data_IF_754057846377
#
_entry.id   IF_754057846377
#
_cell.length_a   1.000
_cell.length_b   1.000
_cell.length_c   1.000
_cell.angle_alpha   90.00
_cell.angle_beta   90.00
_cell.angle_gamma   90.00
#
_symmetry.space_group_name_H-M   'P 1'
#
loop_
_entity.id
_entity.type
_entity.pdbx_description
1 polymer ?
#
# COMPACT_ATOMS: atom_id res chain seq x y z
N UNK A 1 3.20 -38.62 -31.04
CA UNK A 1 4.58 -38.43 -31.28
C UNK A 1 5.37 -37.30 -31.01
N UNK A 2 5.99 -37.17 -30.32
CA UNK A 2 7.57 -36.63 -29.85
C UNK A 2 8.12 -36.51 -31.21
N UNK A 3 8.92 -35.41 -31.10
CA UNK A 3 9.64 -34.52 -30.19
C UNK A 3 11.02 -33.88 -30.80
N UNK A 4 11.59 -32.91 -30.40
CA UNK A 4 12.77 -32.14 -30.86
C UNK A 4 12.94 -30.65 -31.39
N UNK A 5 12.95 -29.80 -30.48
CA UNK A 5 14.33 -29.40 -29.20
C UNK A 5 15.30 -29.04 -29.90
N UNK A 6 15.29 -27.41 -29.49
CA UNK A 6 16.56 -26.76 -29.26
C UNK A 6 16.87 -26.05 -28.78
N UNK A 7 16.39 -24.90 -27.44
CA UNK A 7 16.48 -23.88 -26.78
C UNK A 7 17.59 -22.60 -27.60
N UNK A 8 16.73 -21.20 -27.24
CA UNK A 8 17.56 -20.65 -27.03
C UNK A 8 16.48 -19.28 -25.80
N UNK A 9 16.62 -19.36 -25.18
CA UNK A 9 16.36 -18.07 -24.01
C UNK A 9 16.25 -16.55 -24.51
N UNK A 10 15.76 -15.70 -24.63
CA UNK A 10 16.19 -14.48 -24.06
C UNK A 10 14.92 -13.99 -22.84
N UNK A 11 15.76 -13.95 -21.92
CA UNK A 11 15.67 -13.05 -21.25
C UNK A 11 14.40 -11.15 -21.38
N UNK A 12 13.55 -11.81 -21.09
CA UNK A 12 12.80 -10.04 -21.07
C UNK A 12 11.71 -10.42 -19.45
N UNK A 13 12.68 -10.02 -18.21
CA UNK A 13 11.89 -9.74 -16.85
C UNK A 13 11.56 -8.26 -17.23
N UNK A 14 10.33 -7.75 -17.20
CA UNK A 14 9.54 -6.43 -17.56
C UNK A 14 9.13 -6.24 -15.75
N UNK A 15 9.82 -6.30 -15.06
CA UNK A 15 10.09 -5.29 -13.21
C UNK A 15 10.20 -3.62 -13.48
N UNK A 16 9.23 -3.38 -13.65
CA UNK A 16 9.59 -1.63 -13.67
C UNK A 16 8.16 -1.01 -13.33
N UNK A 17 8.24 -1.75 -11.67
CA UNK A 17 7.03 -0.64 -10.95
C UNK A 17 8.57 0.37 -9.90
N UNK A 18 8.48 1.68 -10.53
CA UNK A 18 9.92 2.75 -10.07
C UNK A 18 9.92 2.77 -8.44
N UNK A 19 10.93 1.29 -8.06
CA UNK A 19 12.01 1.72 -6.89
C UNK A 19 13.22 2.21 -8.10
N UNK A 20 13.31 3.37 -7.52
CA UNK A 20 14.98 4.32 -8.24
C UNK A 20 14.48 5.55 -8.85
N UNK A 21 13.78 6.39 -8.73
CA UNK A 21 14.16 7.54 -9.05
C UNK A 21 15.70 8.48 -8.19
N UNK A 22 16.63 7.66 -8.36
CA UNK A 22 17.78 7.98 -7.58
C UNK A 22 19.36 6.90 -8.18
N UNK A 23 20.67 7.73 -8.78
CA UNK A 23 21.14 7.09 -9.47
C UNK A 23 21.30 5.47 -8.26
N UNK A 24 20.96 4.12 -9.23
CA UNK A 24 21.66 2.93 -8.63
C UNK A 24 21.58 2.00 -10.27
N UNK A 25 22.55 2.72 -10.78
CA UNK A 25 23.44 2.10 -11.72
C UNK A 25 23.91 0.68 -10.79
N UNK A 26 23.47 -0.28 -11.42
CA UNK A 26 24.20 -1.92 -10.58
C UNK A 26 23.96 -2.64 -9.71
N UNK A 27 21.83 -2.67 -9.25
CA UNK A 27 21.61 -3.37 -8.80
C UNK A 27 21.16 -4.79 -9.31
N UNK A 28 21.91 -5.49 -9.39
CA UNK A 28 20.94 -6.87 -9.93
C UNK A 28 19.73 -7.22 -8.96
N UNK A 29 18.91 -7.61 -9.65
CA UNK A 29 17.08 -8.03 -9.10
C UNK A 29 17.60 -9.11 -7.57
N UNK A 30 18.40 -8.44 -6.88
CA UNK A 30 18.35 -8.91 -5.46
C UNK A 30 16.88 -8.69 -4.87
N UNK A 31 16.25 -9.81 -4.69
CA UNK A 31 14.83 -9.67 -3.57
C UNK A 31 14.99 -9.29 -2.34
N UNK A 32 15.06 -7.93 -2.08
CA UNK A 32 15.11 -6.99 -0.84
C UNK A 32 14.02 -7.36 -0.07
N UNK A 33 14.34 -7.80 1.08
CA UNK A 33 13.65 -8.28 2.17
C UNK A 33 12.49 -7.05 2.01
N UNK A 34 11.12 -7.18 2.70
CA UNK A 34 10.34 -5.93 2.97
C UNK A 34 10.66 -5.47 4.06
N UNK A 35 11.10 -5.71 5.09
CA UNK A 35 11.66 -5.09 6.72
C UNK A 35 12.30 -4.26 5.97
N UNK A 36 13.76 -5.04 5.04
CA UNK A 36 14.48 -3.72 4.93
C UNK A 36 14.26 -2.67 3.74
N UNK A 37 13.62 -2.84 2.98
CA UNK A 37 13.14 -1.94 2.34
C UNK A 37 11.79 -0.98 3.08
N UNK A 38 11.27 -1.15 4.01
CA UNK A 38 10.91 -0.59 5.33
C UNK A 38 11.75 0.54 5.62
N UNK A 39 12.43 -0.57 6.55
CA UNK A 39 13.62 0.51 7.13
C UNK A 39 14.21 1.81 6.50
N UNK A 40 14.65 1.46 4.94
CA UNK A 40 15.31 2.49 4.05
C UNK A 40 14.43 3.22 3.76
N UNK A 41 13.31 3.31 3.69
CA UNK A 41 12.19 4.42 3.28
C UNK A 41 11.82 4.97 4.69
N UNK A 42 11.79 4.52 5.94
CA UNK A 42 11.94 5.09 7.06
C UNK A 42 12.58 6.58 7.20
N UNK A 43 13.97 5.61 7.31
CA UNK A 43 15.50 6.46 7.08
C UNK A 43 15.06 7.83 6.42
N UNK A 44 14.87 7.14 4.92
CA UNK A 44 14.68 8.70 4.07
C UNK A 44 13.39 9.63 4.03
N UNK A 45 13.03 9.16 4.85
CA UNK A 45 11.27 10.18 5.34
C UNK A 45 11.35 10.75 6.59
N UNK A 46 12.32 10.38 7.23
CA UNK A 46 12.61 10.57 8.69
C UNK A 46 11.51 10.03 9.62
N UNK A 47 10.80 9.12 9.07
CA UNK A 47 9.72 8.81 9.76
C UNK A 47 10.13 7.63 11.09
N UNK A 48 9.30 6.89 11.77
CA UNK A 48 9.48 5.17 12.67
C UNK A 48 8.56 4.59 12.02
N UNK A 49 8.66 3.59 11.80
CA UNK A 49 8.14 2.93 11.85
C UNK A 49 8.67 1.23 12.07
N UNK A 50 7.41 0.45 13.01
CA UNK A 50 7.72 -0.70 13.89
C UNK A 50 6.30 -1.62 13.64
N UNK A 51 6.46 -2.86 13.90
CA UNK A 51 5.84 -3.86 13.89
C UNK A 51 4.71 -3.27 14.66
N UNK A 52 3.41 -3.06 14.36
CA UNK A 52 2.35 -3.15 15.31
C UNK A 52 2.14 -4.13 16.67
N UNK A 53 1.52 -3.37 18.12
CA UNK A 53 1.10 -4.71 18.68
C UNK A 53 0.58 -5.58 18.21
N UNK A 54 0.79 -7.01 18.69
CA UNK A 54 -0.26 -8.09 18.15
C UNK A 54 -0.33 -8.13 16.83
N UNK A 55 0.76 -8.22 16.03
CA UNK A 55 1.17 -8.44 14.63
C UNK A 55 2.63 -8.98 14.35
N UNK A 56 2.29 -9.94 13.27
CA UNK A 56 3.33 -10.77 12.53
C UNK A 56 3.80 -10.39 11.44
N UNK A 57 5.01 -10.45 10.62
CA UNK A 57 5.33 -10.14 9.49
C UNK A 57 4.47 -11.30 8.27
N UNK A 58 3.80 -11.00 7.73
CA UNK A 58 3.30 -12.44 6.94
C UNK A 58 3.88 -12.64 5.84
N UNK A 59 4.94 -11.50 5.04
CA UNK A 59 5.69 -11.94 3.85
C UNK A 59 7.11 -11.29 4.34
N UNK A 60 8.07 -12.15 3.96
CA UNK A 60 9.40 -11.78 4.08
C UNK A 60 10.13 -10.81 2.81
N UNK A 61 9.52 -11.26 1.81
CA UNK A 61 9.02 -10.26 0.48
C UNK A 61 8.19 -9.25 0.37
N UNK A 62 8.73 -8.32 -0.71
CA UNK A 62 7.45 -7.12 -0.83
C UNK A 62 6.17 -7.74 -1.14
N UNK A 63 4.86 -7.28 -0.64
CA UNK A 63 3.96 -7.51 -1.16
C UNK A 63 3.15 -6.71 -2.29
N UNK A 64 2.34 -6.57 -2.92
CA UNK A 64 1.70 -6.04 -4.34
C UNK A 64 0.04 -6.47 -4.48
N UNK A 65 -0.12 -5.20 -3.98
CA UNK A 65 -1.71 -5.10 -3.93
C UNK A 65 -2.27 -4.34 -5.15
N UNK A 66 -2.98 -4.55 -5.81
CA UNK A 66 -3.59 -3.41 -6.85
C UNK A 66 -5.28 -3.78 -6.36
N UNK A 67 -5.60 -2.48 -7.29
CA UNK A 67 -7.20 -1.58 -6.76
C UNK A 67 -7.58 -0.61 -7.94
N UNK A 68 -8.29 -0.92 -8.69
CA UNK A 68 -8.92 -0.20 -9.74
C UNK A 68 -8.07 -0.83 -11.02
N UNK A 69 -8.67 -0.15 -12.30
CA UNK A 69 -8.33 -0.75 -13.27
C UNK A 69 -8.02 0.63 -14.24
N UNK A 70 -7.44 0.96 -15.23
CA UNK A 70 -7.69 1.26 -16.39
C UNK A 70 -6.78 0.03 -17.85
N UNK A 71 -7.47 0.54 -18.87
CA UNK A 71 -7.33 0.11 -20.08
C UNK A 71 -6.55 0.62 -21.01
N UNK A 72 -5.28 -0.24 -21.53
CA UNK A 72 -4.57 0.80 -22.33
C UNK A 72 -4.14 -0.27 -23.45
N UNK A 73 -4.38 0.45 -24.85
CA UNK A 73 -3.85 -0.37 -25.92
C UNK A 73 -2.53 -0.73 -26.26
N UNK A 74 -2.06 -2.09 -25.88
CA UNK A 74 -0.32 -2.21 -26.62
C UNK A 74 -0.42 -2.22 -28.06
N UNK A 75 0.43 -1.44 -28.29
CA UNK A 75 0.48 -1.41 -29.75
C UNK A 75 1.43 -2.41 -30.27
N UNK A 76 2.62 -2.72 -29.85
CA UNK A 76 3.16 -3.52 -29.80
C UNK A 76 2.52 -4.82 -30.42
N UNK A 77 1.64 -5.71 -29.34
CA UNK A 77 1.48 -6.75 -29.51
C UNK A 77 -0.01 -6.59 -29.68
N UNK A 78 -0.61 -5.47 -30.04
CA UNK A 78 -2.26 -5.36 -30.70
C UNK A 78 -3.01 -5.74 -29.86
N UNK A 79 -3.02 -5.48 -28.70
CA UNK A 79 -4.14 -6.20 -27.65
C UNK A 79 -4.10 -5.16 -26.47
N UNK A 80 -5.24 -5.05 -25.58
CA UNK A 80 -5.89 -4.25 -25.12
C UNK A 80 -5.05 -4.73 -23.39
N UNK A 81 -4.20 -4.76 -22.68
CA UNK A 81 -3.96 -4.72 -21.74
C UNK A 81 -4.46 -3.93 -20.47
N UNK A 82 -4.69 -4.69 -19.55
CA UNK A 82 -5.36 -3.86 -18.10
C UNK A 82 -4.28 -3.63 -17.23
N UNK A 83 -4.44 -2.43 -16.73
CA UNK A 83 -3.47 -1.77 -15.63
C UNK A 83 -3.95 -1.90 -14.67
N UNK A 84 -3.04 -1.87 -13.30
CA UNK A 84 -3.89 -1.59 -12.19
C UNK A 84 -3.76 0.35 -11.93
N UNK A 85 -4.31 0.81 -11.84
CA UNK A 85 -4.58 2.34 -11.27
C UNK A 85 -4.43 2.96 -10.10
N UNK A 86 -4.93 2.07 -9.56
CA UNK A 86 -4.17 2.56 -7.86
C UNK A 86 -3.76 1.19 -7.13
N UNK A 87 -3.17 1.26 -6.17
CA UNK A 87 -2.75 -0.04 -5.12
C UNK A 87 -1.91 -0.43 -3.96
N UNK A 88 -0.94 -1.02 -3.61
CA UNK A 88 0.05 -0.57 -2.67
C UNK A 88 1.09 -1.78 -2.46
N UNK A 89 2.47 -0.98 -2.51
CA UNK A 89 3.71 -2.01 -2.20
C UNK A 89 4.22 -1.95 -1.23
N UNK A 90 4.37 -2.96 -0.02
CA UNK A 90 4.92 -2.54 1.23
C UNK A 90 5.00 -3.81 1.86
N UNK A 91 5.44 -3.82 3.02
CA UNK A 91 5.80 -4.89 3.89
C UNK A 91 3.71 -5.20 4.64
N UNK A 92 3.64 -6.60 4.40
CA UNK A 92 2.26 -6.93 4.96
C UNK A 92 2.45 -7.52 6.42
N UNK A 93 1.75 -7.37 7.10
CA UNK A 93 1.93 -7.69 8.56
C UNK A 93 -0.12 -8.35 8.73
N UNK A 94 -0.14 -9.66 9.70
CA UNK A 94 -1.18 -9.92 9.99
C UNK A 94 -1.20 -10.16 11.10
N UNK A 95 -2.48 -9.72 12.05
CA UNK A 95 -2.76 -9.59 13.44
C UNK A 95 -2.48 -11.23 13.99
N UNK A 96 -2.81 -11.27 15.32
CA UNK A 96 -2.31 -12.77 15.70
C UNK A 96 -3.65 -13.58 16.20
N UNK A 97 -4.85 -12.75 16.13
CA UNK A 97 -6.25 -13.08 15.90
C UNK A 97 -6.63 -13.63 14.18
N UNK A 98 -6.27 -13.13 13.17
CA UNK A 98 -6.17 -13.20 11.87
C UNK A 98 -7.59 -12.34 11.52
N UNK A 99 -7.81 -11.22 12.74
CA UNK A 99 -9.08 -10.48 11.87
C UNK A 99 -8.45 -9.10 10.83
N UNK A 100 -7.66 -9.36 10.73
CA UNK A 100 -7.06 -8.05 10.21
C UNK A 100 -5.62 -8.06 9.74
N UNK A 101 -5.37 -7.46 8.77
CA UNK A 101 -3.80 -7.38 7.76
C UNK A 101 -3.77 -5.69 7.77
N UNK A 102 -2.52 -5.40 7.22
CA UNK A 102 -2.54 -3.89 7.08
C UNK A 102 -0.79 -4.47 6.40
N UNK A 103 -0.44 -3.29 5.16
CA UNK A 103 0.00 -3.08 4.48
C UNK A 103 1.04 -1.78 4.85
N UNK A 104 2.08 -1.51 4.94
CA UNK A 104 3.08 -0.32 5.26
C UNK A 104 3.41 0.14 3.91
N UNK A 105 3.44 0.86 3.12
CA UNK A 105 3.96 1.59 1.86
C UNK A 105 5.34 1.54 2.42
N UNK A 106 6.10 0.63 1.67
CA UNK A 106 7.38 0.98 1.02
C UNK A 106 7.80 1.65 -0.45
N UNK A 107 6.88 2.50 -0.82
CA UNK A 107 6.57 3.20 -2.54
C UNK A 107 7.76 4.66 -1.97
N UNK A 108 8.69 4.74 -2.67
CA UNK A 108 9.77 5.57 -2.83
C UNK A 108 9.76 6.31 -4.53
N UNK A 109 8.63 7.36 -3.77
CA UNK A 109 8.36 7.95 -4.87
C UNK A 109 7.23 9.16 -4.82
N UNK A 110 7.70 10.81 -5.08
CA UNK A 110 7.31 12.02 -5.15
C UNK A 110 5.76 12.53 -4.96
N UNK A 111 4.80 11.54 -4.48
CA UNK A 111 3.82 11.84 -4.46
C UNK A 111 2.79 12.42 -3.32
N UNK A 112 1.93 13.45 -3.52
CA UNK A 112 0.86 14.61 -2.68
C UNK A 112 -0.10 13.44 -2.78
N UNK A 113 -0.56 12.85 -1.50
CA UNK A 113 -1.45 12.78 -0.85
C UNK A 113 -2.76 12.79 -1.36
N UNK A 114 -2.57 14.29 -2.39
CA UNK A 114 -4.38 14.60 -2.76
C UNK A 114 -4.35 13.62 -4.28
N UNK A 115 -3.23 13.49 -4.81
CA UNK A 115 -3.09 12.93 -6.27
C UNK A 115 -3.65 11.30 -6.18
N UNK A 116 -3.46 10.77 -4.73
CA UNK A 116 -3.40 9.47 -3.94
C UNK A 116 -5.51 9.25 -4.02
N UNK A 117 -5.33 10.15 -2.82
CA UNK A 117 -7.25 10.21 -2.76
C UNK A 117 -8.06 10.47 -3.92
N UNK A 118 -7.54 11.31 -4.82
CA UNK A 118 -8.58 11.95 -6.24
C UNK A 118 -8.30 10.20 -6.78
N UNK A 119 -7.09 9.51 -6.74
CA UNK A 119 -7.51 8.27 -7.70
C UNK A 119 -8.15 7.18 -7.32
N UNK A 120 -8.40 7.11 -5.79
CA UNK A 120 -9.15 6.10 -4.86
C UNK A 120 -10.74 6.76 -4.77
N UNK A 121 -10.64 7.80 -4.75
CA UNK A 121 -12.19 8.69 -4.87
C UNK A 121 -12.94 8.14 -6.45
N UNK A 122 -11.84 8.16 -7.86
CA UNK A 122 -12.32 8.31 -8.83
C UNK A 122 -12.77 6.36 -9.47
N UNK A 123 -11.86 5.57 -8.20
CA UNK A 123 -11.82 4.59 -8.32
C UNK A 123 -13.24 3.91 -7.83
N UNK A 124 -13.72 4.57 -6.44
CA UNK A 124 -14.86 4.31 -5.98
C UNK A 124 -16.49 4.28 -6.93
N UNK A 125 -16.21 5.30 -7.59
CA UNK A 125 -17.12 5.97 -8.57
C UNK A 125 -17.16 5.77 -9.91
N UNK A 126 -16.29 4.46 -10.14
CA UNK A 126 -16.10 3.13 -11.39
C UNK A 126 -15.67 4.44 -12.30
N UNK A 127 -14.76 5.35 -11.94
CA UNK A 127 -14.43 6.26 -13.49
C UNK A 127 -15.12 7.47 -13.04
N UNK A 128 -16.10 7.50 -12.97
CA UNK A 128 -16.97 8.98 -12.41
C UNK A 128 -16.08 10.36 -11.92
N UNK A 129 -16.42 11.22 -12.41
CA UNK A 129 -15.99 11.98 -11.08
C UNK A 129 -17.58 12.73 -10.61
N UNK A 130 -17.56 11.91 -9.48
CA UNK A 130 -19.16 12.24 -8.69
C UNK A 130 -18.84 11.86 -7.28
N UNK A 131 -17.85 11.48 -7.01
CA UNK A 131 -17.49 11.15 -5.59
C UNK A 131 -17.25 12.30 -5.09
N UNK A 132 -18.21 12.98 -4.03
CA UNK A 132 -17.78 14.06 -2.96
C UNK A 132 -16.78 13.36 -2.12
N UNK A 133 -15.99 14.17 -1.89
CA UNK A 133 -14.51 13.62 -0.66
C UNK A 133 -15.18 13.63 0.49
N UNK A 134 -16.38 14.34 1.34
CA UNK A 134 -17.13 14.47 2.15
C UNK A 134 -17.57 13.44 2.25
N UNK A 135 -18.13 12.66 1.68
CA UNK A 135 -19.05 11.19 1.48
C UNK A 135 -18.31 9.97 2.07
N UNK A 136 -17.09 10.10 1.55
CA UNK A 136 -16.10 8.90 1.41
C UNK A 136 -14.77 9.10 2.23
N UNK A 137 -14.34 10.14 2.35
CA UNK A 137 -12.97 10.19 3.47
C UNK A 137 -13.29 10.81 4.85
N UNK A 138 -13.17 10.20 5.88
CA UNK A 138 -13.00 10.84 6.81
C UNK A 138 -11.68 11.15 7.29
N UNK A 139 -11.72 12.77 8.19
CA UNK A 139 -10.72 13.44 8.41
C UNK A 139 -10.26 13.47 9.60
N UNK A 140 -9.33 13.41 10.35
CA UNK A 140 -8.88 13.62 11.40
C UNK A 140 -7.84 14.55 11.28
N UNK A 141 -7.81 15.15 12.91
CA UNK A 141 -6.94 16.49 13.39
C UNK A 141 -7.05 16.63 14.63
N UNK A 142 -5.80 16.97 15.29
CA UNK A 142 -5.37 17.52 16.63
C UNK A 142 -5.57 16.26 17.55
N UNK A 143 -5.75 15.64 18.65
CA UNK A 143 -5.90 14.84 19.99
C UNK A 143 -5.69 13.32 19.25
N UNK A 144 -6.39 12.93 18.22
CA UNK A 144 -6.11 11.76 17.19
C UNK A 144 -5.02 11.41 16.25
N UNK A 145 -4.25 12.12 15.99
CA UNK A 145 -3.01 12.28 15.28
C UNK A 145 -1.73 12.66 16.07
N UNK A 146 -2.10 12.74 17.31
CA UNK A 146 -0.51 13.42 17.94
C UNK A 146 0.17 11.92 18.23
N UNK A 147 -0.71 10.63 18.61
CA UNK A 147 0.64 9.41 18.68
C UNK A 147 1.40 9.31 16.91
N UNK A 148 0.69 9.84 16.12
CA UNK A 148 1.96 9.83 14.85
C UNK A 148 2.63 10.87 14.36
N UNK A 149 2.84 11.82 15.34
CA UNK A 149 3.19 13.47 15.48
C UNK A 149 3.23 13.89 13.93
N UNK A 150 1.67 13.49 13.93
CA UNK A 150 0.82 14.11 12.43
C UNK A 150 0.07 15.54 12.58
N UNK A 151 -0.22 15.84 11.29
CA UNK A 151 -1.05 17.72 11.35
C UNK A 151 -2.61 16.55 11.02
N UNK A 152 -2.69 15.67 9.92
CA UNK A 152 -4.15 15.04 9.72
C UNK A 152 -3.70 13.48 9.26
N UNK A 153 -4.73 13.04 9.49
CA UNK A 153 -5.17 11.85 9.21
C UNK A 153 -6.28 11.28 8.17
N UNK A 154 -6.62 10.94 7.18
CA UNK A 154 -7.38 10.37 6.27
C UNK A 154 -8.14 9.16 6.17
N UNK A 155 -8.99 8.62 6.47
CA UNK A 155 -9.60 6.89 6.83
C UNK A 155 -10.78 6.87 5.13
N UNK A 156 -10.71 6.45 4.37
CA UNK A 156 -11.18 6.21 3.44
C UNK A 156 -11.17 4.48 2.61
N UNK A 157 -12.68 4.27 2.72
CA UNK A 157 -13.05 2.54 2.68
C UNK A 157 -13.42 2.68 1.48
N UNK A 158 -12.39 1.64 0.74
CA UNK A 158 -12.44 1.36 -0.41
C UNK A 158 -12.99 -0.31 -0.61
N UNK A 159 -14.20 -0.20 -1.75
CA UNK A 159 -14.69 -1.35 -2.14
C UNK A 159 -13.66 -2.63 -2.49
N UNK A 160 -13.80 -3.85 -2.12
CA UNK A 160 -13.07 -4.52 -2.60
C UNK A 160 -13.57 -5.72 -3.12
N UNK A 161 -13.17 -6.61 -3.88
CA UNK A 161 -13.65 -8.08 -3.94
C UNK A 161 -13.27 -8.75 -3.16
N UNK A 162 -14.07 -9.91 -1.84
CA UNK A 162 -13.61 -10.51 -0.96
C UNK A 162 -12.37 -11.44 -1.49
N UNK A 163 -11.18 -10.92 -0.50
CA UNK A 163 -9.95 -12.37 -0.38
C UNK A 163 -9.62 -12.94 0.71
N UNK A 164 -9.69 -14.52 0.25
CA UNK A 164 -9.31 -15.24 1.23
C UNK A 164 -8.18 -15.29 1.17
N UNK A 165 -7.60 -15.86 2.12
CA UNK A 165 -6.38 -15.72 2.69
C UNK A 165 -6.16 -16.37 4.41
N UNK A 166 -5.37 -17.92 3.93
CA UNK A 166 -5.29 -18.94 4.88
C UNK A 166 -6.62 -18.71 6.34
N UNK A 167 -8.14 -19.36 5.16
CA UNK A 167 -9.12 -19.52 6.03
C UNK A 167 -9.44 -18.57 6.53
N UNK A 168 -8.64 -17.06 6.30
CA UNK A 168 -9.65 -16.25 6.72
C UNK A 168 -10.35 -15.26 5.43
N UNK A 169 -11.11 -14.53 5.73
CA UNK A 169 -12.07 -13.94 4.47
C UNK A 169 -12.22 -12.19 4.79
N UNK A 170 -11.32 -11.52 3.99
CA UNK A 170 -11.38 -10.34 4.25
C UNK A 170 -12.39 -9.50 3.18
N UNK A 171 -13.09 -9.07 3.57
CA UNK A 171 -14.33 -8.21 2.76
C UNK A 171 -14.29 -7.07 3.01
N UNK A 172 -13.64 -5.96 3.62
CA UNK A 172 -13.69 -4.87 4.27
C UNK A 172 -12.08 -4.26 3.94
N UNK A 173 -11.46 -2.65 3.39
CA UNK A 173 -10.49 -2.61 3.02
C UNK A 173 -10.86 -1.16 3.51
N UNK A 174 -9.90 -0.46 4.39
CA UNK A 174 -9.61 0.85 4.53
C UNK A 174 -8.09 1.62 3.99
N UNK A 175 -8.24 2.29 3.42
CA UNK A 175 -7.04 2.56 3.17
C UNK A 175 -6.95 4.06 4.18
N UNK A 176 -5.39 4.45 4.67
CA UNK A 176 -5.77 5.51 5.79
C UNK A 176 -3.72 6.16 5.44
N UNK A 177 -4.03 7.40 4.93
CA UNK A 177 -3.59 8.35 4.88
C UNK A 177 -3.05 8.98 6.48
N UNK A 178 -1.67 9.44 6.09
CA UNK A 178 -1.05 10.32 7.58
C UNK A 178 -0.13 11.24 6.82
N UNK A 179 -0.11 12.44 7.26
CA UNK A 179 0.08 13.37 6.59
C UNK A 179 1.05 14.55 8.04
N UNK A 180 1.87 14.96 6.74
CA UNK A 180 2.95 16.02 7.90
C UNK A 180 3.37 17.34 7.18
N UNK A 181 2.97 18.78 7.36
CA UNK A 181 3.67 19.50 6.50
C UNK A 181 5.28 19.68 6.42
N UNK A 182 5.56 19.35 5.44
CA UNK A 182 7.35 19.01 5.36
C UNK A 182 7.48 17.82 5.68
N UNK A 183 6.91 16.65 4.99
CA UNK A 183 7.37 15.46 5.05
C UNK A 183 6.05 14.84 4.22
N UNK A 184 6.92 13.49 3.35
CA UNK A 184 5.79 12.92 2.46
C UNK A 184 4.85 12.50 3.15
N UNK A 185 3.69 12.11 2.81
CA UNK A 185 2.63 10.83 3.38
C UNK A 185 3.04 9.62 3.96
N UNK A 186 2.67 9.03 4.78
CA UNK A 186 2.39 7.69 4.94
C UNK A 186 0.89 7.09 4.56
N UNK A 187 1.29 6.18 4.16
CA UNK A 187 0.14 5.37 3.39
C UNK A 187 0.15 3.71 3.94
N UNK A 188 -1.28 3.15 4.60
CA UNK A 188 -1.53 2.03 5.05
C UNK A 188 -2.60 1.47 4.11
N UNK A 189 -2.34 -0.05 3.83
CA UNK A 189 -4.18 -0.21 3.21
C UNK A 189 -4.50 -1.41 4.41
N UNK A 190 -5.71 -1.14 4.84
CA UNK A 190 -6.13 -2.27 6.02
C UNK A 190 -6.80 -3.08 5.27
N UNK A 191 -6.82 -4.21 5.69
CA UNK A 191 -7.77 -5.58 5.51
C UNK A 191 -8.30 -6.25 6.60
N UNK A 192 -10.09 -6.23 6.82
CA UNK A 192 -10.23 -6.90 7.86
C UNK A 192 -11.21 -7.63 6.98
N UNK A 193 -11.87 -8.55 7.81
CA UNK A 193 -13.12 -9.67 8.10
C UNK A 193 -14.00 -8.55 8.45
N UNK A 194 -15.25 -8.86 8.77
CA UNK A 194 -16.30 -8.40 9.30
C UNK A 194 -16.21 -8.31 10.46
N UNK A 195 -15.87 -9.11 11.08
CA UNK A 195 -15.32 -9.33 12.67
C UNK A 195 -14.34 -8.14 13.32
N UNK A 196 -13.92 -8.58 12.40
CA UNK A 196 -12.34 -7.16 12.58
C UNK A 196 -12.47 -5.76 12.08
N UNK A 197 -13.50 -5.52 11.54
CA UNK A 197 -13.82 -4.06 10.89
C UNK A 197 -14.60 -3.94 12.01
N UNK A 198 -15.84 -4.57 12.69
CA UNK A 198 -16.70 -4.64 13.98
C UNK A 198 -15.34 -3.34 14.86
N UNK A 199 -14.45 -4.39 15.15
CA UNK A 199 -12.99 -3.83 16.24
C UNK A 199 -12.48 -2.82 15.42
N UNK A 200 -12.25 -2.24 14.36
CA UNK A 200 -11.15 -1.48 13.61
C UNK A 200 -10.65 -0.77 14.16
N UNK A 201 -11.31 0.00 15.32
CA UNK A 201 -10.34 1.07 16.05
C UNK A 201 -9.22 0.44 17.01
N UNK A 202 -9.58 -0.65 17.50
CA UNK A 202 -8.58 -1.42 18.20
C UNK A 202 -7.19 -2.03 17.55
N UNK A 203 -7.67 -2.34 15.99
CA UNK A 203 -6.07 -2.55 15.51
C UNK A 203 -5.49 -0.62 14.98
N UNK A 204 -6.31 0.14 14.46
CA UNK A 204 -6.05 1.13 14.16
C UNK A 204 -4.97 1.99 15.20
N UNK A 205 -5.57 1.60 16.41
CA UNK A 205 -4.86 2.20 17.98
C UNK A 205 -3.79 0.98 17.74
N UNK A 206 -3.77 0.45 17.41
CA UNK A 206 -2.32 -1.02 17.82
C UNK A 206 -0.64 -0.12 16.60
N UNK A 207 -1.00 0.80 15.98
CA UNK A 207 0.13 0.96 15.70
C UNK A 207 0.59 2.76 16.19
N UNK A 208 -0.15 3.12 17.20
CA UNK A 208 -0.19 4.19 17.56
C UNK A 208 1.55 4.18 18.55
N UNK A 209 2.28 5.05 18.61
CA UNK A 209 3.68 5.36 18.83
C UNK A 209 4.74 4.11 18.53
N UNK A 210 4.06 3.28 17.42
CA UNK A 210 4.88 2.39 16.65
C UNK A 210 5.40 3.27 14.92
N UNK A 211 4.50 4.09 14.81
CA UNK A 211 4.77 4.74 13.22
C UNK A 211 4.34 6.27 13.94
N UNK A 212 5.58 6.80 13.60
CA UNK A 212 5.20 8.32 13.51
C UNK A 212 6.36 9.32 12.57
N UNK A 213 6.15 10.54 12.84
CA UNK A 213 6.77 11.56 11.89
C UNK A 213 7.97 11.85 13.09
N UNK A 214 9.58 11.73 12.78
CA UNK A 214 10.36 12.08 13.40
C UNK A 214 10.46 14.08 13.33
N UNK A 215 10.44 14.54 14.66
CA UNK A 215 10.67 16.08 14.95
C UNK A 215 11.23 16.61 14.11
N UNK A 216 11.80 17.59 13.59
CA UNK A 216 13.01 18.30 12.87
C UNK A 216 13.85 18.39 13.72
N UNK A 217 15.11 18.46 13.46
CA UNK A 217 16.04 18.48 14.39
C UNK A 217 15.94 19.95 13.72
#
# INVERSE_FOLDING_TARGET
>A
MKFGNKSILPKWIFIWGAILTGPISDVSAQVIPAIRAARFVSKRHRVIRRIPRGFRVEQKLIHLWKYGYSWTFDSLNDSWKRFSKTGQVGALFRSDDRQCEVIYSVALGFDNHRSWLRNDLLNISQGQDTARFEDHVTVMTGQAVRPFNADSMFLLELPIEPMERDGSLYTRCVRMYLTRKGHTFLDFVWFFTDEGYARRQEYLRAIEGKVYFKKER
#
